data_IF_626172827699
#
_entry.id   IF_626172827699
#
_cell.length_a   1.000
_cell.length_b   1.000
_cell.length_c   1.000
_cell.angle_alpha   90.00
_cell.angle_beta   90.00
_cell.angle_gamma   90.00
#
_symmetry.space_group_name_H-M   'P 1'
#
loop_
_entity.id
_entity.type
_entity.pdbx_description
1 polymer ?
#
# COMPACT_ATOMS: atom_id res chain seq x y z
N UNK A 1 19.87 -6.71 -10.49
CA UNK A 1 19.35 -5.68 -11.76
C UNK A 1 17.76 -4.90 -11.66
N UNK A 2 16.88 -5.90 -11.77
CA UNK A 2 15.77 -5.96 -12.09
C UNK A 2 14.96 -5.17 -10.29
N UNK A 3 15.54 -5.52 -9.41
CA UNK A 3 14.64 -4.76 -7.74
C UNK A 3 15.65 -3.71 -7.89
N UNK A 4 16.46 -2.97 -8.34
CA UNK A 4 17.23 -1.81 -8.25
C UNK A 4 16.66 -0.95 -9.48
N UNK A 5 16.11 -1.88 -10.53
CA UNK A 5 15.32 -0.51 -11.47
C UNK A 5 13.84 -0.68 -11.23
N UNK A 6 13.26 -1.57 -10.36
CA UNK A 6 12.18 -1.35 -9.79
C UNK A 6 12.00 -0.01 -8.72
N UNK A 7 12.94 -0.41 -7.68
CA UNK A 7 13.29 1.13 -6.20
C UNK A 7 13.69 2.50 -7.79
N UNK A 8 14.66 2.37 -8.52
CA UNK A 8 14.80 3.55 -9.14
C UNK A 8 13.17 4.14 -9.73
N UNK A 9 12.11 3.39 -10.24
CA UNK A 9 10.89 3.69 -10.45
C UNK A 9 10.02 4.08 -9.28
N UNK A 10 10.40 3.72 -8.23
CA UNK A 10 9.27 4.28 -7.36
C UNK A 10 10.25 5.06 -6.70
N UNK A 11 11.17 5.52 -6.79
CA UNK A 11 11.80 6.71 -5.43
C UNK A 11 11.46 7.80 -6.92
N UNK A 12 11.65 7.64 -8.48
CA UNK A 12 11.84 8.85 -9.25
C UNK A 12 9.78 8.84 -9.23
N UNK A 13 8.74 8.31 -9.07
CA UNK A 13 7.05 8.33 -8.55
C UNK A 13 7.04 8.91 -7.37
N UNK A 14 7.97 8.67 -6.46
CA UNK A 14 7.94 9.42 -5.12
C UNK A 14 8.26 11.54 -5.50
N UNK A 15 9.08 11.17 -6.22
CA UNK A 15 9.72 12.32 -6.28
C UNK A 15 8.72 13.48 -7.51
N UNK A 16 8.33 12.68 -8.65
CA UNK A 16 7.29 13.45 -9.29
C UNK A 16 5.68 13.97 -8.77
N UNK A 17 5.53 12.65 -8.07
CA UNK A 17 4.14 12.65 -7.01
C UNK A 17 4.22 14.40 -6.33
N UNK A 18 5.09 15.11 -6.13
CA UNK A 18 5.17 16.04 -5.25
C UNK A 18 4.78 17.05 -6.27
N UNK A 19 5.41 17.22 -7.48
CA UNK A 19 5.35 17.78 -8.88
C UNK A 19 4.15 17.82 -9.39
N UNK A 20 3.49 18.69 -9.07
CA UNK A 20 1.65 19.08 -9.67
C UNK A 20 1.19 18.08 -11.27
N UNK A 21 2.47 19.03 -12.11
CA UNK A 21 2.69 18.94 -13.10
C UNK A 21 2.73 17.22 -14.21
N UNK A 22 3.75 16.87 -12.81
CA UNK A 22 3.94 15.40 -13.31
C UNK A 22 3.43 14.67 -12.71
N UNK A 23 2.26 14.56 -12.61
CA UNK A 23 1.50 13.51 -11.60
C UNK A 23 1.23 12.47 -12.63
N UNK A 24 1.14 12.30 -13.74
CA UNK A 24 0.68 11.04 -14.68
C UNK A 24 2.39 10.28 -15.07
N UNK A 25 3.20 10.87 -14.75
CA UNK A 25 4.60 10.28 -15.07
C UNK A 25 4.67 9.84 -13.68
N UNK A 26 4.36 10.12 -12.61
CA UNK A 26 4.65 9.39 -11.39
C UNK A 26 3.59 8.49 -11.22
N UNK A 27 2.46 8.32 -11.95
CA UNK A 27 1.42 7.16 -12.13
C UNK A 27 2.28 6.02 -13.00
N UNK A 28 2.54 6.35 -14.02
CA UNK A 28 3.65 5.72 -14.37
C UNK A 28 4.96 4.79 -14.26
N UNK A 29 5.18 5.37 -13.03
CA UNK A 29 6.48 4.99 -12.31
C UNK A 29 6.28 4.27 -11.32
N UNK A 30 5.18 4.60 -10.53
CA UNK A 30 4.62 3.64 -9.96
C UNK A 30 4.39 2.35 -10.80
N UNK A 31 3.42 2.63 -11.33
CA UNK A 31 3.18 1.09 -12.17
C UNK A 31 4.13 -0.02 -12.47
N UNK A 32 5.17 0.81 -13.56
CA UNK A 32 6.34 -0.14 -13.43
C UNK A 32 6.96 -0.35 -12.22
N UNK A 33 7.23 0.32 -11.30
CA UNK A 33 7.53 -0.35 -9.79
C UNK A 33 6.37 -1.80 -9.78
N UNK A 34 5.94 -1.75 -9.49
CA UNK A 34 4.66 -2.65 -9.23
C UNK A 34 4.79 -3.51 -10.15
N UNK A 35 4.53 -3.34 -11.31
CA UNK A 35 4.43 -4.76 -12.47
C UNK A 35 5.90 -5.52 -12.51
N UNK A 36 7.09 -4.89 -12.41
CA UNK A 36 8.58 -5.35 -11.97
C UNK A 36 8.67 -6.32 -10.82
N UNK A 37 8.02 -5.49 -9.71
CA UNK A 37 7.69 -6.14 -8.00
C UNK A 37 6.99 -7.10 -7.95
N UNK A 38 5.75 -7.14 -8.93
CA UNK A 38 4.91 -8.39 -9.12
C UNK A 38 5.46 -9.77 -9.61
N UNK A 39 5.91 -9.40 -10.91
CA UNK A 39 6.91 -10.11 -11.73
C UNK A 39 7.90 -11.06 -10.99
N UNK A 40 8.39 -10.53 -9.74
CA UNK A 40 9.36 -10.88 -8.86
C UNK A 40 8.95 -11.29 -8.06
N UNK A 41 8.00 -11.12 -7.39
CA UNK A 41 7.37 -12.18 -6.37
C UNK A 41 7.31 -13.49 -6.66
N UNK A 42 8.06 -14.29 -5.91
CA UNK A 42 8.22 -15.60 -5.60
C UNK A 42 6.76 -16.09 -4.40
N UNK A 43 6.21 -17.03 -4.59
CA UNK A 43 5.68 -17.58 -3.31
C UNK A 43 7.03 -18.44 -2.43
N UNK A 44 7.69 -17.80 -1.60
CA UNK A 44 9.05 -17.99 -0.67
C UNK A 44 8.53 -17.63 0.73
N UNK A 45 8.59 -18.53 1.55
CA UNK A 45 8.63 -18.13 2.78
C UNK A 45 10.01 -17.68 4.08
N UNK A 46 10.77 -17.05 3.01
CA UNK A 46 12.02 -16.90 3.52
C UNK A 46 11.38 -15.28 3.19
N UNK A 47 12.15 -14.78 4.60
CA UNK A 47 12.63 -13.07 5.41
C UNK A 47 13.39 -12.11 3.90
N UNK A 48 13.96 -12.69 2.80
CA UNK A 48 14.05 -11.92 2.06
C UNK A 48 13.38 -11.39 0.67
N UNK A 49 12.65 -12.43 0.33
CA UNK A 49 11.57 -12.05 -0.40
C UNK A 49 10.76 -10.74 0.31
N UNK A 50 10.12 -10.94 1.67
CA UNK A 50 9.56 -10.00 2.24
C UNK A 50 10.25 -8.36 2.05
N UNK A 51 11.45 -8.44 1.46
CA UNK A 51 11.90 -7.21 1.51
C UNK A 51 11.49 -6.46 -0.12
N UNK A 52 10.73 -7.94 -0.84
CA UNK A 52 9.83 -6.83 -2.41
C UNK A 52 8.60 -7.15 -1.73
N UNK A 53 8.02 -7.92 -1.56
CA UNK A 53 6.53 -7.81 -0.37
C UNK A 53 6.89 -6.01 -0.22
N UNK A 54 7.66 -5.88 1.25
CA UNK A 54 7.35 -4.32 1.76
C UNK A 54 7.44 -3.23 0.24
N UNK A 55 8.48 -3.36 -0.10
CA UNK A 55 8.43 -2.47 -1.42
C UNK A 55 7.47 -2.21 -2.52
N UNK A 56 6.60 -3.31 -2.61
CA UNK A 56 5.40 -3.74 -3.43
C UNK A 56 4.31 -3.03 -2.69
N UNK A 57 4.28 -3.51 -1.51
CA UNK A 57 3.23 -3.18 -0.39
C UNK A 57 3.06 -1.07 -0.86
N UNK A 58 4.01 -0.94 -0.78
CA UNK A 58 4.79 0.36 -0.36
C UNK A 58 4.46 1.56 -2.03
N UNK A 59 4.81 0.82 -3.50
CA UNK A 59 4.54 1.02 -4.36
C UNK A 59 2.88 1.51 -4.67
N UNK A 60 2.20 0.56 -3.87
CA UNK A 60 0.57 0.05 -4.10
C UNK A 60 0.35 1.47 -3.26
N UNK A 61 0.65 1.58 -2.20
CA UNK A 61 0.19 2.55 -0.93
C UNK A 61 0.67 4.13 -1.90
N UNK A 62 1.80 4.30 -2.46
CA UNK A 62 2.21 5.71 -2.63
C UNK A 62 1.59 5.73 -3.78
N UNK A 63 1.49 5.22 -4.89
CA UNK A 63 -0.03 5.14 -5.95
C UNK A 63 -1.64 5.77 -5.70
N UNK A 64 -1.94 4.54 -4.41
CA UNK A 64 -2.73 5.24 -3.86
C UNK A 64 -2.98 6.36 -3.51
N UNK A 65 -2.27 6.71 -2.72
CA UNK A 65 -2.01 8.33 -1.93
C UNK A 65 -2.17 9.50 -3.37
N UNK A 66 -1.07 8.96 -4.36
CA UNK A 66 -1.63 9.73 -5.45
C UNK A 66 -2.95 10.14 -6.62
N UNK A 67 -3.69 8.92 -6.65
CA UNK A 67 -4.59 8.71 -6.54
C UNK A 67 -6.29 9.36 -5.97
N UNK A 68 -5.64 9.20 -4.54
CA UNK A 68 -6.51 10.08 -3.46
C UNK A 68 -6.67 11.51 -3.73
N UNK A 69 -4.89 12.08 -3.91
CA UNK A 69 -4.46 13.19 -4.01
C UNK A 69 -5.24 13.97 -5.34
N UNK A 70 -5.64 13.14 -6.01
CA UNK A 70 -6.18 13.33 -7.33
C UNK A 70 -7.74 13.43 -7.16
N UNK A 71 -8.13 12.79 -6.14
CA UNK A 71 -9.98 12.80 -6.48
C UNK A 71 -10.38 10.93 -6.98
N UNK A 72 -9.45 10.30 -7.87
CA UNK A 72 -9.08 8.79 -8.52
C UNK A 72 -9.51 7.74 -6.91
N UNK A 73 -10.86 7.87 -5.97
CA UNK A 73 -10.80 7.48 -4.60
C UNK A 73 -10.55 5.76 -5.09
N UNK A 74 -11.21 5.39 -5.61
CA UNK A 74 -12.04 4.09 -6.04
C UNK A 74 -10.59 3.17 -6.33
N UNK A 75 -9.98 3.82 -7.01
CA UNK A 75 -8.61 3.12 -7.59
C UNK A 75 -7.64 3.34 -6.80
N UNK A 76 -8.08 4.40 -5.87
CA UNK A 76 -6.84 4.65 -4.30
C UNK A 76 -7.39 3.75 -3.59
N UNK A 77 -8.53 3.01 -2.97
CA UNK A 77 -8.81 2.64 -2.13
C UNK A 77 -8.79 0.78 -2.63
N UNK A 78 -8.56 0.48 -4.16
CA UNK A 78 -7.79 -1.01 -4.41
C UNK A 78 -6.76 -0.83 -4.70
N UNK A 79 -5.88 0.13 -4.41
CA UNK A 79 -4.44 0.18 -4.38
C UNK A 79 -4.06 0.18 -2.65
N UNK A 80 -4.78 0.53 -1.85
CA UNK A 80 -4.16 0.29 -0.50
C UNK A 80 -4.91 -1.11 0.16
N UNK A 81 -5.83 -1.75 -0.72
CA UNK A 81 -6.27 -3.22 -0.26
C UNK A 81 -5.27 -3.96 -0.65
N UNK A 82 -4.43 -3.93 -1.89
CA UNK A 82 -3.23 -4.53 -2.33
C UNK A 82 -2.37 -4.35 -1.57
N UNK A 83 -1.85 -3.17 -0.71
CA UNK A 83 -0.84 -2.97 -0.25
C UNK A 83 -1.53 -4.05 1.18
N UNK A 84 -2.39 -3.24 1.77
CA UNK A 84 -2.84 -4.55 2.86
C UNK A 84 -2.73 -5.76 2.92
N UNK A 85 -2.92 -6.60 1.89
CA UNK A 85 -3.46 -7.59 1.68
C UNK A 85 -1.93 -8.15 1.80
N UNK A 86 -0.99 -7.47 0.86
CA UNK A 86 0.51 -7.83 0.94
C UNK A 86 1.07 -7.93 2.26
N UNK A 87 0.78 -6.47 3.24
CA UNK A 87 1.15 -6.88 4.35
C UNK A 87 1.12 -7.58 5.62
N UNK A 88 -0.46 -8.32 5.16
CA UNK A 88 -1.10 -9.36 6.54
C UNK A 88 -0.13 -10.69 5.64
N UNK A 89 -0.17 -10.96 4.59
CA UNK A 89 0.56 -12.27 3.94
C UNK A 89 1.89 -12.58 4.61
N UNK A 90 2.75 -11.42 4.64
CA UNK A 90 4.37 -10.89 5.58
C UNK A 90 4.22 -10.70 6.94
N UNK A 91 3.35 -10.81 7.78
CA UNK A 91 3.01 -10.52 8.86
C UNK A 91 3.33 -9.11 9.53
N UNK A 92 3.58 -7.90 8.77
CA UNK A 92 3.65 -7.06 9.11
C UNK A 92 2.58 -6.45 9.28
N UNK A 93 1.57 -6.10 10.18
CA UNK A 93 1.14 -6.01 10.95
C UNK A 93 0.68 -4.64 11.46
N UNK A 94 1.87 -4.04 11.52
CA UNK A 94 2.34 -2.60 12.04
C UNK A 94 1.72 -1.67 10.81
N UNK A 95 2.57 -2.03 9.62
CA UNK A 95 2.23 -1.30 8.50
C UNK A 95 0.57 -1.50 7.86
N UNK A 96 0.37 -2.53 7.97
CA UNK A 96 -1.28 -2.94 7.64
C UNK A 96 -2.09 -1.82 8.13
N UNK A 97 -2.20 -2.11 9.07
CA UNK A 97 -3.12 -0.94 10.47
C UNK A 97 -2.66 0.71 10.10
N UNK A 98 -1.41 0.54 10.02
CA UNK A 98 -1.29 2.32 8.93
C UNK A 98 -1.88 2.50 7.96
N UNK A 99 -2.05 1.65 6.94
CA UNK A 99 -2.83 1.92 5.63
C UNK A 99 -4.25 1.93 5.82
N UNK A 100 -4.65 1.06 6.82
CA UNK A 100 -5.91 0.71 7.12
C UNK A 100 -6.73 2.16 7.87
N UNK A 101 -6.48 2.04 8.70
CA UNK A 101 -6.25 3.84 8.94
C UNK A 101 -6.05 4.91 7.83
N UNK A 102 -5.57 4.89 7.36
CA UNK A 102 -5.50 5.69 5.84
C UNK A 102 -6.78 5.45 5.39
N UNK A 103 -7.31 4.17 5.11
CA UNK A 103 -7.97 3.95 3.89
C UNK A 103 -9.89 4.49 5.12
N UNK A 104 -9.76 4.00 6.29
CA UNK A 104 -11.15 4.80 7.19
C UNK A 104 -10.88 6.42 6.91
N UNK A 105 -9.73 7.38 7.20
CA UNK A 105 -9.70 8.56 7.03
C UNK A 105 -10.42 8.77 5.86
N UNK A 106 -10.29 8.41 4.65
CA UNK A 106 -10.89 8.51 3.38
C UNK A 106 -12.50 8.12 3.63
N UNK A 107 -12.71 7.29 4.00
CA UNK A 107 -14.19 6.92 3.72
C UNK A 107 -14.73 8.09 4.42
N UNK A 108 -14.71 7.85 5.97
CA UNK A 108 -14.97 9.11 6.90
C UNK A 108 -14.95 10.22 6.06
N UNK A 109 -13.89 10.54 5.47
CA UNK A 109 -14.17 11.94 4.24
C UNK A 109 -15.21 12.02 3.71
N UNK A 110 -15.60 10.92 3.04
CA UNK A 110 -16.35 10.48 2.07
C UNK A 110 -17.82 10.42 2.29
N UNK A 111 -18.20 10.48 3.83
CA UNK A 111 -19.39 10.35 4.13
C UNK A 111 -19.87 8.31 4.56
N UNK A 112 -18.89 7.81 3.79
CA UNK A 112 -18.86 6.05 3.99
C UNK A 112 -18.76 6.03 5.50
N UNK A 113 -20.04 6.29 6.11
CA UNK A 113 -19.60 5.93 8.20
C UNK A 113 -19.57 4.17 7.98
N UNK A 114 -20.22 3.53 7.28
CA UNK A 114 -19.99 2.02 7.30
C UNK A 114 -18.72 1.40 6.68
N UNK A 115 -18.26 1.99 6.13
CA UNK A 115 -17.28 1.85 5.57
C UNK A 115 -15.65 1.87 6.77
N UNK A 116 -15.99 3.16 6.78
CA UNK A 116 -15.06 3.86 7.47
C UNK A 116 -15.16 2.85 9.01
N UNK A 117 -16.22 2.37 9.55
CA UNK A 117 -16.47 1.54 11.19
C UNK A 117 -15.81 0.18 10.56
N UNK A 118 -16.21 -0.15 9.28
CA UNK A 118 -15.43 -1.70 8.73
C UNK A 118 -13.84 -1.55 9.33
N UNK A 119 -13.26 -0.40 8.31
CA UNK A 119 -11.69 -0.66 8.19
C UNK A 119 -11.57 -0.13 10.00
N UNK A 120 -11.92 0.80 10.75
CA UNK A 120 -11.37 1.02 12.33
C UNK A 120 -11.65 -0.64 13.03
N UNK A 121 -12.69 -1.59 12.61
CA UNK A 121 -12.83 -3.00 13.01
C UNK A 121 -11.76 -3.80 12.88
N UNK A 122 -11.52 -3.91 11.95
CA UNK A 122 -10.34 -4.08 10.88
C UNK A 122 -9.04 -4.18 12.29
N UNK A 123 -8.41 -2.52 12.20
CA UNK A 123 -7.58 -2.40 12.84
C UNK A 123 -7.54 -2.49 14.23
N UNK A 124 -8.85 -2.82 15.13
CA UNK A 124 -8.65 -3.20 16.53
C UNK A 124 -8.91 -4.74 16.65
N UNK A 125 -9.31 -5.06 15.66
CA UNK A 125 -9.21 -7.18 16.24
C UNK A 125 -7.95 -7.15 15.62
N UNK A 126 -6.84 -6.77 14.38
CA UNK A 126 -5.80 -7.10 13.78
C UNK A 126 -4.57 -6.87 15.79
N UNK A 127 -5.40 -6.00 15.83
CA UNK A 127 -4.06 -5.51 17.24
C UNK A 127 -4.30 -6.39 18.81
N UNK A 128 -5.92 -6.99 18.53
CA UNK A 128 -6.18 -7.87 19.59
C UNK A 128 -5.27 -8.88 19.22
N UNK A 129 -5.73 -9.26 18.35
CA UNK A 129 -4.91 -10.77 18.00
C UNK A 129 -3.99 -11.07 18.35
N UNK A 130 -2.76 -9.58 17.79
CA UNK A 130 -1.59 -9.83 17.76
C UNK A 130 -1.21 -9.56 19.67
N UNK A 131 -1.90 -8.66 20.63
CA UNK A 131 -1.47 -8.80 21.67
C UNK A 131 -1.88 -10.51 22.49
N UNK A 132 -3.01 -10.69 22.00
CA UNK A 132 -3.51 -12.05 22.66
C UNK A 132 -2.30 -13.38 22.57
N UNK A 133 -1.16 -13.02 21.48
CA UNK A 133 -0.17 -14.02 21.21
C UNK A 133 0.96 -13.70 22.12
N UNK A 134 1.21 -12.58 22.82
CA UNK A 134 2.07 -12.27 23.53
C UNK A 134 2.14 -13.06 24.82
N UNK A 135 3.42 -13.77 24.95
CA UNK A 135 3.29 -15.01 26.10
C UNK A 135 3.35 -13.78 27.78
#
# INVERSE_FOLDING_TARGET
MLNLQADAYLNRGDMRSTIKEQKDEALSDYEQAITIWENMRQPSGDKLSNNILVNLAMAYRNRGNLRKKSGDRDEALSDYDRAVQILLDIEDYGSAVQILLDIGSIQLNQHDYDGALSSFSDVIKIILEQWSKQP
#
